data_IF_750263914491
#
_entry.id   IF_750263914491
#
_cell.length_a   1.000
_cell.length_b   1.000
_cell.length_c   1.000
_cell.angle_alpha   90.00
_cell.angle_beta   90.00
_cell.angle_gamma   90.00
#
_symmetry.space_group_name_H-M   'P 1'
#
loop_
_entity.id
_entity.type
_entity.pdbx_description
1 polymer ?
#
# COMPACT_ATOMS: atom_id res chain seq x y z
N UNK A 1 -9.46 -30.94 -11.77
CA UNK A 1 -8.87 -30.21 -12.59
C UNK A 1 -7.71 -30.93 -12.92
N UNK A 2 -7.19 -30.87 -13.95
CA UNK A 2 -6.75 -31.92 -14.84
C UNK A 2 -4.56 -31.52 -14.60
N UNK A 3 -4.40 -33.62 -13.95
CA UNK A 3 -3.17 -33.72 -13.57
C UNK A 3 -2.02 -33.30 -15.02
N UNK A 4 -1.43 -32.27 -15.03
CA UNK A 4 -0.35 -32.18 -16.22
C UNK A 4 0.88 -33.06 -16.43
N UNK A 5 1.06 -34.21 -16.98
CA UNK A 5 2.29 -35.18 -16.56
C UNK A 5 3.28 -34.52 -17.04
N UNK A 6 4.46 -34.27 -16.04
CA UNK A 6 5.65 -33.36 -16.14
C UNK A 6 6.79 -34.10 -17.38
N UNK A 7 6.53 -34.98 -17.53
CA UNK A 7 7.64 -35.52 -18.34
C UNK A 7 7.92 -35.49 -19.60
N UNK A 8 6.81 -34.64 -20.27
CA UNK A 8 7.42 -34.44 -21.43
C UNK A 8 7.90 -33.13 -22.50
N UNK A 9 8.66 -32.79 -21.17
CA UNK A 9 9.49 -31.43 -21.55
C UNK A 9 10.71 -31.73 -21.69
N UNK A 10 11.67 -31.02 -22.57
CA UNK A 10 13.12 -30.83 -22.51
C UNK A 10 13.77 -30.15 -21.40
N UNK A 11 15.09 -30.69 -20.84
CA UNK A 11 15.66 -30.30 -19.37
C UNK A 11 15.69 -28.77 -19.88
N UNK A 12 15.59 -28.00 -20.74
CA UNK A 12 15.41 -26.44 -20.60
C UNK A 12 13.94 -25.85 -20.15
N UNK A 13 13.12 -26.36 -20.08
CA UNK A 13 12.04 -26.13 -19.97
C UNK A 13 11.39 -26.81 -18.48
N UNK A 14 11.85 -27.27 -18.11
CA UNK A 14 11.98 -27.61 -16.45
C UNK A 14 12.95 -26.55 -15.59
N UNK A 15 13.72 -26.28 -16.58
CA UNK A 15 14.53 -24.86 -15.78
C UNK A 15 14.01 -23.87 -15.75
N UNK A 16 12.85 -23.35 -16.83
CA UNK A 16 12.18 -22.14 -16.92
C UNK A 16 10.94 -22.81 -15.60
N UNK A 17 10.53 -23.92 -15.52
CA UNK A 17 9.32 -23.68 -14.38
C UNK A 17 9.67 -23.86 -13.15
N UNK A 18 11.25 -24.27 -12.58
CA UNK A 18 11.94 -23.70 -11.86
C UNK A 18 12.55 -22.27 -10.98
N UNK A 19 12.38 -21.59 -11.95
CA UNK A 19 12.77 -19.98 -11.68
C UNK A 19 11.50 -19.27 -11.23
N UNK A 20 10.03 -19.44 -11.91
CA UNK A 20 9.35 -19.21 -10.99
C UNK A 20 8.57 -19.26 -9.94
N UNK A 21 8.68 -20.60 -9.55
CA UNK A 21 8.43 -20.40 -7.92
C UNK A 21 9.62 -20.01 -6.82
N UNK A 22 10.66 -19.49 -6.91
CA UNK A 22 12.15 -18.63 -6.56
C UNK A 22 11.39 -17.17 -5.98
N UNK A 23 9.88 -16.96 -6.04
CA UNK A 23 9.46 -15.13 -5.77
C UNK A 23 8.67 -15.25 -4.96
N UNK A 24 8.25 -16.56 -4.20
CA UNK A 24 7.28 -16.33 -3.51
C UNK A 24 7.55 -16.48 -2.19
N UNK A 25 8.75 -15.98 -1.41
CA UNK A 25 9.48 -15.38 -0.23
C UNK A 25 10.45 -14.10 0.25
N UNK A 26 9.63 -13.35 0.13
CA UNK A 26 10.38 -12.05 0.81
C UNK A 26 9.02 -10.97 1.02
N UNK A 27 8.22 -11.51 1.89
CA UNK A 27 7.32 -10.31 2.61
C UNK A 27 7.84 -10.95 4.06
N UNK A 28 8.17 -10.04 4.31
CA UNK A 28 9.08 -9.80 6.06
C UNK A 28 10.13 -9.78 5.84
N UNK A 29 11.49 -8.91 5.85
CA UNK A 29 12.00 -8.45 6.53
C UNK A 29 11.86 -7.42 7.09
N UNK A 30 11.50 -6.60 8.54
CA UNK A 30 11.88 -5.58 8.99
C UNK A 30 13.28 -5.39 8.95
N UNK A 31 13.99 -4.47 8.75
CA UNK A 31 15.10 -3.64 9.18
C UNK A 31 14.85 -2.38 9.69
N UNK A 32 15.19 -2.49 11.00
CA UNK A 32 15.44 -1.14 11.86
C UNK A 32 16.80 -0.43 11.46
N UNK A 33 17.35 0.73 11.43
CA UNK A 33 18.10 1.64 11.30
C UNK A 33 17.98 2.38 12.01
N UNK A 34 18.64 2.70 13.49
CA UNK A 34 19.25 3.69 14.07
C UNK A 34 19.64 4.96 13.62
N UNK A 35 19.84 6.37 14.23
CA UNK A 35 20.69 7.15 14.48
C UNK A 35 20.71 8.18 13.01
N UNK A 36 20.38 9.27 13.41
CA UNK A 36 21.11 10.58 13.51
C UNK A 36 21.30 11.00 12.30
N UNK A 37 20.81 11.49 11.67
CA UNK A 37 20.51 13.17 10.29
C UNK A 37 19.56 13.72 10.99
N UNK A 38 19.99 15.45 11.81
CA UNK A 38 18.44 16.39 11.73
C UNK A 38 18.30 17.17 10.43
N UNK A 39 16.93 16.13 10.12
CA UNK A 39 16.31 16.67 8.74
C UNK A 39 15.42 17.33 9.80
N UNK A 40 15.17 19.03 9.00
CA UNK A 40 14.43 19.96 9.92
C UNK A 40 13.03 19.66 9.61
N UNK A 41 12.51 18.65 9.85
CA UNK A 41 11.03 17.98 10.18
C UNK A 41 10.94 17.45 11.16
N UNK A 42 11.80 17.27 12.17
CA UNK A 42 12.25 16.95 13.41
C UNK A 42 11.49 16.87 14.48
N UNK A 43 10.14 17.66 14.26
CA UNK A 43 8.83 17.76 15.28
C UNK A 43 7.77 17.16 15.03
N UNK A 44 7.69 16.57 13.61
CA UNK A 44 6.39 15.41 13.21
C UNK A 44 6.57 14.80 13.30
N UNK A 45 5.77 14.04 14.49
CA UNK A 45 5.01 12.76 14.39
C UNK A 45 5.09 11.86 13.25
N UNK A 46 5.70 10.70 13.25
CA UNK A 46 5.75 9.46 11.95
C UNK A 46 4.46 9.75 11.37
N UNK A 47 4.89 10.65 9.84
CA UNK A 47 3.27 10.37 9.29
C UNK A 47 3.74 8.93 8.41
N UNK A 48 4.31 8.17 8.34
CA UNK A 48 4.68 7.13 8.00
C UNK A 48 3.38 6.23 7.66
N UNK A 49 2.52 6.25 8.91
CA UNK A 49 0.68 5.58 8.58
C UNK A 49 0.34 6.62 7.61
N UNK A 50 0.61 7.53 7.17
CA UNK A 50 -0.57 8.42 6.48
C UNK A 50 -0.21 8.16 5.33
N UNK A 51 -0.94 8.15 3.95
CA UNK A 51 -0.64 7.83 2.41
C UNK A 51 -0.04 8.67 2.24
N UNK A 52 1.21 8.57 1.15
CA UNK A 52 1.19 9.82 0.44
C UNK A 52 0.02 9.99 -1.18
N UNK A 53 0.08 11.09 -0.91
CA UNK A 53 -0.90 11.83 -2.37
C UNK A 53 0.00 11.82 -4.00
N UNK A 54 0.99 12.17 -3.57
CA UNK A 54 1.91 12.66 -4.95
C UNK A 54 1.97 11.04 -5.36
N UNK A 55 2.93 9.91 -4.20
CA UNK A 55 2.69 8.61 -4.39
C UNK A 55 1.52 8.15 -5.77
N UNK A 56 0.45 8.41 -5.54
CA UNK A 56 -0.73 7.55 -5.33
C UNK A 56 -1.06 8.23 -6.83
N UNK A 57 -0.14 9.15 -7.61
CA UNK A 57 -0.59 9.99 -9.12
C UNK A 57 0.45 9.70 -9.39
N UNK A 58 1.70 9.15 -9.44
CA UNK A 58 2.64 8.48 -9.65
C UNK A 58 3.68 10.27 -9.86
N UNK A 59 3.44 10.91 -8.98
CA UNK A 59 4.19 12.38 -9.14
C UNK A 59 5.54 12.56 -7.79
N UNK A 60 5.56 11.37 -7.06
CA UNK A 60 6.26 11.11 -5.94
C UNK A 60 7.94 11.43 -6.10
N UNK A 61 8.43 12.50 -6.14
CA UNK A 61 10.04 12.44 -6.67
C UNK A 61 10.14 12.03 -5.01
N UNK A 62 10.35 11.99 -3.75
CA UNK A 62 10.83 11.40 -2.75
C UNK A 62 11.03 10.21 -2.52
N UNK A 63 10.34 9.32 -3.13
CA UNK A 63 11.00 7.75 -3.46
C UNK A 63 11.07 7.31 -1.60
N UNK A 64 11.63 6.62 -1.23
CA UNK A 64 11.98 6.06 -0.10
C UNK A 64 12.09 7.44 1.46
N UNK A 65 12.35 8.11 0.89
CA UNK A 65 12.80 9.15 1.63
C UNK A 65 11.41 10.01 2.05
N UNK A 66 10.36 9.81 1.43
CA UNK A 66 9.37 10.15 1.71
C UNK A 66 8.68 10.23 2.87
N UNK A 67 8.28 11.20 3.99
CA UNK A 67 8.06 10.92 5.19
C UNK A 67 6.33 10.32 5.11
N UNK A 68 6.00 10.32 3.95
CA UNK A 68 4.36 9.73 3.89
C UNK A 68 4.61 7.62 3.62
N UNK A 69 3.44 7.17 3.61
CA UNK A 69 3.42 6.08 3.34
C UNK A 69 3.21 6.01 1.86
N UNK A 70 4.36 5.03 1.23
CA UNK A 70 4.30 4.70 -0.16
C UNK A 70 3.68 3.48 -0.25
N UNK A 71 2.91 2.35 0.71
CA UNK A 71 2.82 0.84 0.94
C UNK A 71 1.24 1.26 0.35
N UNK A 72 1.42 0.13 -0.53
CA UNK A 72 -0.22 0.08 -1.45
C UNK A 72 -1.32 -0.50 -0.04
N UNK A 73 -1.03 -1.34 0.75
CA UNK A 73 -1.89 -1.84 2.01
C UNK A 73 -2.40 -0.61 2.54
N UNK A 74 -1.74 0.08 2.92
CA UNK A 74 -1.91 1.73 3.76
C UNK A 74 -2.71 2.66 2.94
N UNK A 75 -2.65 2.84 1.70
CA UNK A 75 -3.27 3.35 0.56
C UNK A 75 -4.74 3.25 0.82
N UNK A 76 -5.28 1.29 0.41
CA UNK A 76 -6.21 0.62 0.13
C UNK A 76 -6.96 0.63 1.84
N UNK A 77 -6.18 0.38 2.43
CA UNK A 77 -7.00 0.73 4.14
C UNK A 77 -7.44 1.66 4.37
N UNK A 78 -6.55 2.94 3.94
CA UNK A 78 -7.62 4.36 4.27
C UNK A 78 -8.91 4.53 3.04
N UNK A 79 -8.48 3.96 1.65
CA UNK A 79 -9.88 4.16 0.80
C UNK A 79 -10.72 3.21 1.46
N UNK A 80 -10.93 2.32 2.20
CA UNK A 80 -12.01 1.23 2.36
C UNK A 80 -12.43 1.58 3.63
N UNK A 81 -11.81 2.48 4.67
CA UNK A 81 -12.27 2.83 6.06
C UNK A 81 -12.97 4.34 6.08
N UNK A 82 -14.23 4.00 6.80
CA UNK A 82 -15.00 5.23 6.91
C UNK A 82 -14.10 6.08 7.62
N UNK A 83 -14.69 7.39 6.89
CA UNK A 83 -14.92 8.72 8.01
C UNK A 83 -15.28 8.91 8.95
N UNK A 84 -14.29 8.94 10.29
CA UNK A 84 -14.88 9.35 11.40
C UNK A 84 -15.45 10.65 11.64
N UNK A 85 -14.51 11.31 11.27
CA UNK A 85 -15.17 12.87 10.80
C UNK A 85 -16.07 13.35 10.37
N UNK A 86 -16.45 12.81 9.15
CA UNK A 86 -17.35 12.68 8.22
C UNK A 86 -18.84 11.84 8.86
N UNK A 87 -18.99 11.08 9.17
CA UNK A 87 -19.86 10.24 10.03
C UNK A 87 -20.12 10.80 11.41
N UNK A 88 -19.03 12.18 11.55
CA UNK A 88 -20.14 12.99 12.79
C UNK A 88 -20.07 14.51 11.92
N UNK A 89 -20.27 14.67 11.08
CA UNK A 89 -20.83 15.88 9.99
C UNK A 89 -19.34 17.35 9.92
N UNK A 90 -18.45 17.14 10.22
CA UNK A 90 -17.08 17.93 10.42
C UNK A 90 -15.61 17.34 9.56
N UNK A 91 -15.60 16.64 8.68
CA UNK A 91 -14.97 16.67 7.78
C UNK A 91 -14.61 17.85 7.18
N UNK A 92 -13.20 18.36 7.37
CA UNK A 92 -12.84 19.57 6.76
C UNK A 92 -12.36 19.03 5.01
N UNK A 93 -12.17 17.67 4.95
CA UNK A 93 -11.63 17.28 3.83
C UNK A 93 -12.99 17.37 2.98
N UNK A 94 -14.32 17.51 2.99
CA UNK A 94 -14.84 17.16 1.88
C UNK A 94 -14.93 16.24 1.02
N UNK A 95 -15.18 15.83 -0.47
CA UNK A 95 -15.20 14.69 -1.42
C UNK A 95 -13.19 14.67 -1.78
N UNK A 96 -12.22 15.19 -1.17
CA UNK A 96 -11.12 15.02 -1.23
C UNK A 96 -10.66 14.55 -0.16
N UNK A 97 -11.41 13.97 1.18
CA UNK A 97 -10.87 13.02 2.23
C UNK A 97 -10.37 11.88 1.47
N UNK A 98 -9.44 10.69 2.18
CA UNK A 98 -8.78 9.91 2.02
C UNK A 98 -9.97 8.77 2.66
N UNK A 99 -10.31 8.98 3.64
CA UNK A 99 -11.43 7.89 4.27
C UNK A 99 -12.69 8.16 3.58
N UNK A 100 -13.54 7.02 3.52
CA UNK A 100 -15.15 6.59 2.80
C UNK A 100 -15.82 7.51 3.59
N UNK A 101 -16.54 8.70 2.67
CA UNK A 101 -17.42 9.40 3.03
C UNK A 101 -18.97 8.39 3.03
N UNK A 102 -19.83 8.02 3.56
CA UNK A 102 -20.75 6.82 3.30
C UNK A 102 -21.65 8.04 3.88
N UNK A 103 -22.59 7.98 2.91
CA UNK A 103 -24.04 8.27 3.27
C UNK A 103 -24.60 7.28 3.38
N UNK A 104 -26.08 7.02 3.88
CA UNK A 104 -26.60 6.03 4.49
C UNK A 104 -27.95 6.32 3.08
N UNK A 105 -27.76 7.18 2.16
CA UNK A 105 -28.76 7.35 1.36
C UNK A 105 -28.69 6.33 -0.20
N UNK A 106 -28.26 4.79 0.07
CA UNK A 106 -28.15 3.81 -0.72
C UNK A 106 -29.05 2.83 -0.26
N UNK A 107 -30.16 3.24 0.11
CA UNK A 107 -31.53 2.09 0.03
C UNK A 107 -32.50 2.83 -0.92
N UNK A 108 -32.76 3.13 -1.99
CA UNK A 108 -33.48 3.16 -2.50
C UNK A 108 -33.78 2.34 -3.88
N UNK A 109 -34.85 1.41 -3.53
CA UNK A 109 -35.36 1.20 -4.28
C UNK A 109 -34.81 -0.30 -5.63
#
# INVERSE_FOLDING_TARGET
MTNVDLSKFSAKQQQLILQCLAITNQVNQSKNIGSGSQNKYSRRKDCSHIPCKFYMVGSCQAGQSCPFSHQTQTIERAYSTPCKYYQKGYCKFGDRCINLHIHEDQNEK
#
